data_IF_930321022945
#
_entry.id   IF_930321022945
#
_cell.length_a   1.000
_cell.length_b   1.000
_cell.length_c   1.000
_cell.angle_alpha   90.00
_cell.angle_beta   90.00
_cell.angle_gamma   90.00
#
_symmetry.space_group_name_H-M   'P 1'
#
loop_
_entity.id
_entity.type
_entity.pdbx_description
1 polymer ?
#
# COMPACT_ATOMS: atom_id res chain seq x y z
N UNK A 1 10.07 -11.01 -5.29
CA UNK A 1 9.46 -10.29 -4.31
C UNK A 1 9.02 -8.82 -5.05
N UNK A 2 8.24 -7.78 -4.68
CA UNK A 2 7.96 -6.61 -5.23
C UNK A 2 8.66 -5.43 -4.15
N UNK A 3 9.23 -4.70 -4.17
CA UNK A 3 9.68 -3.36 -3.48
C UNK A 3 8.11 -2.12 -3.68
N UNK A 4 7.53 -2.13 -4.41
CA UNK A 4 6.39 -1.22 -4.67
C UNK A 4 5.26 -1.54 -5.43
N UNK A 5 4.21 -0.86 -5.45
CA UNK A 5 2.77 -1.57 -6.49
C UNK A 5 3.35 -1.43 -7.47
N UNK A 6 3.44 -0.37 -8.21
CA UNK A 6 4.10 -0.78 -9.41
C UNK A 6 4.89 -1.77 -10.07
N UNK A 7 5.75 -2.46 -9.80
CA UNK A 7 6.33 -3.55 -9.98
C UNK A 7 5.78 -4.85 -9.52
N UNK A 8 5.02 -4.81 -8.42
CA UNK A 8 3.74 -6.08 -8.49
C UNK A 8 3.08 -6.33 -9.70
N UNK A 9 2.53 -4.94 -9.79
CA UNK A 9 1.47 -4.93 -11.16
C UNK A 9 2.17 -5.05 -12.39
N UNK A 10 3.50 -4.68 -12.80
CA UNK A 10 3.91 -5.27 -13.90
C UNK A 10 4.36 -6.43 -14.12
N UNK A 11 4.51 -7.25 -12.95
CA UNK A 11 5.00 -8.83 -12.82
C UNK A 11 3.85 -9.42 -13.05
N UNK A 12 2.57 -9.54 -12.74
CA UNK A 12 1.39 -9.67 -13.06
C UNK A 12 0.72 -9.85 -14.38
N UNK A 13 1.08 -8.32 -14.81
CA UNK A 13 0.93 -7.97 -16.32
C UNK A 13 1.94 -9.17 -17.10
N UNK A 14 2.98 -9.42 -16.96
CA UNK A 14 4.00 -10.22 -17.59
C UNK A 14 3.88 -11.68 -17.83
N UNK A 15 2.90 -12.06 -16.14
CA UNK A 15 2.90 -13.49 -16.18
C UNK A 15 1.25 -14.28 -16.29
N UNK A 16 0.87 -13.51 -16.15
CA UNK A 16 -1.06 -12.67 -16.19
C UNK A 16 -1.62 -12.36 -16.91
N UNK A 17 -0.70 -11.57 -18.08
CA UNK A 17 -1.57 -10.75 -18.96
C UNK A 17 -2.50 -9.55 -18.04
N UNK A 18 -2.91 -9.55 -17.40
CA UNK A 18 -3.26 -8.05 -16.36
C UNK A 18 -2.73 -8.12 -15.19
N UNK A 19 -2.59 -7.17 -14.68
CA UNK A 19 -2.29 -6.35 -13.36
C UNK A 19 -3.65 -6.94 -12.60
N UNK A 20 -3.65 -7.63 -11.71
CA UNK A 20 -4.75 -7.88 -10.60
C UNK A 20 -4.67 -7.50 -9.56
N UNK A 21 -3.37 -7.16 -8.31
CA UNK A 21 -3.32 -6.03 -7.30
C UNK A 21 -3.90 -5.19 -7.69
N UNK A 22 -5.08 -4.47 -7.13
CA UNK A 22 -5.52 -3.28 -6.83
C UNK A 22 -4.43 -2.45 -6.59
N UNK A 23 -4.90 -0.66 -6.78
CA UNK A 23 -4.75 0.05 -6.28
C UNK A 23 -5.28 0.54 -4.84
N UNK A 24 -4.90 0.95 -3.74
CA UNK A 24 -5.76 1.91 -2.65
C UNK A 24 -7.01 2.57 -3.53
N UNK A 25 -7.87 2.08 -2.44
CA UNK A 25 -9.13 2.87 -2.38
C UNK A 25 -9.80 3.62 -1.53
N UNK A 26 -10.78 4.62 -1.29
CA UNK A 26 -11.16 5.30 -0.08
C UNK A 26 -11.67 4.40 0.73
N UNK A 27 -11.46 4.62 1.72
CA UNK A 27 -11.67 4.15 3.28
C UNK A 27 -10.87 2.74 3.28
N UNK A 28 -10.05 2.36 2.07
CA UNK A 28 -8.65 1.69 2.62
C UNK A 28 -7.67 2.13 3.82
N UNK A 29 -7.35 0.95 4.77
CA UNK A 29 -6.15 1.31 6.05
C UNK A 29 -5.30 0.70 5.80
N UNK A 30 -3.70 1.96 5.73
CA UNK A 30 -2.56 1.16 5.76
C UNK A 30 -2.15 1.68 7.08
N UNK A 31 -1.35 0.43 7.44
CA UNK A 31 -0.61 0.49 8.76
C UNK A 31 0.93 -0.09 8.30
N UNK A 32 1.90 0.98 8.71
CA UNK A 32 3.29 0.83 8.80
C UNK A 32 3.60 0.68 10.20
N UNK A 33 4.56 -0.14 10.29
CA UNK A 33 5.18 -0.37 12.36
C UNK A 33 6.24 -1.35 11.28
N UNK A 34 7.48 -0.85 13.04
CA UNK A 34 8.64 -1.66 12.85
C UNK A 34 8.53 -2.05 14.45
N UNK A 35 8.52 -3.71 14.26
CA UNK A 35 8.72 -4.20 15.39
C UNK A 35 10.51 -4.57 15.85
N UNK A 36 10.81 -4.55 17.03
CA UNK A 36 12.22 -5.25 17.38
C UNK A 36 11.84 -6.94 17.69
N UNK A 37 12.78 -7.12 18.24
CA UNK A 37 13.54 -9.18 18.23
C UNK A 37 11.84 -9.45 19.62
N UNK A 38 11.17 -8.51 20.33
CA UNK A 38 10.77 -8.88 21.28
C UNK A 38 8.90 -8.87 20.91
N UNK A 39 9.22 -8.01 19.41
CA UNK A 39 7.68 -7.81 19.03
C UNK A 39 6.99 -6.72 19.44
N UNK A 40 8.08 -5.78 19.95
CA UNK A 40 7.67 -4.37 20.44
C UNK A 40 7.71 -3.22 19.46
N UNK A 41 6.66 -2.55 19.04
CA UNK A 41 6.79 -1.00 18.37
C UNK A 41 7.77 -0.27 18.56
N UNK A 42 9.09 -0.14 18.04
CA UNK A 42 10.38 0.66 17.59
C UNK A 42 9.86 2.36 17.66
N UNK A 43 8.78 2.76 16.84
CA UNK A 43 8.60 3.80 16.53
C UNK A 43 6.72 4.08 16.46
N UNK A 44 6.41 3.31 17.30
CA UNK A 44 4.54 3.51 16.99
C UNK A 44 4.22 3.00 15.44
N UNK A 45 2.93 3.32 15.56
CA UNK A 45 2.77 2.39 13.98
C UNK A 45 2.23 3.77 12.99
N UNK A 46 2.41 4.27 12.19
CA UNK A 46 1.99 4.64 10.81
C UNK A 46 0.02 4.14 10.96
N UNK A 47 -0.76 4.66 10.69
CA UNK A 47 -2.38 4.31 10.80
C UNK A 47 -2.69 5.06 10.09
N UNK A 48 -2.98 5.10 8.68
CA UNK A 48 -3.60 5.87 8.02
C UNK A 48 -5.01 5.17 6.92
N UNK A 49 -6.19 6.28 6.85
CA UNK A 49 -7.03 5.80 5.97
C UNK A 49 -7.45 6.49 5.06
N UNK A 50 -7.55 6.31 3.70
CA UNK A 50 -7.36 6.82 2.43
C UNK A 50 -8.39 7.77 2.04
N UNK A 51 -8.62 8.69 1.81
CA UNK A 51 -9.71 9.52 1.77
C UNK A 51 -9.80 10.36 0.95
N UNK A 52 -10.45 9.99 -0.30
CA UNK A 52 -10.51 10.66 -1.77
C UNK A 52 -11.23 12.25 -1.33
N UNK A 53 -10.42 13.16 -1.38
CA UNK A 53 -10.11 14.25 -2.02
C UNK A 53 -11.15 14.33 -3.05
N UNK A 54 -12.13 14.94 -2.66
CA UNK A 54 -12.47 16.41 -4.25
C UNK A 54 -11.27 17.38 -4.29
N UNK A 55 -10.64 16.89 -5.81
CA UNK A 55 -9.68 18.25 -5.85
C UNK A 55 -10.24 19.33 -6.53
N UNK A 56 -10.43 20.38 -5.66
CA UNK A 56 -10.19 21.30 -6.34
C UNK A 56 -9.70 21.64 -7.45
N UNK A 57 -10.13 21.84 -8.85
CA UNK A 57 -9.63 21.62 -9.77
C UNK A 57 -8.53 22.50 -9.80
N UNK A 58 -7.08 22.20 -10.40
CA UNK A 58 -6.00 22.82 -11.12
C UNK A 58 -6.34 22.58 -12.47
#
# INVERSE_FOLDING_TARGET
GSCCIAERRMIETLDEGEPKTSFLKNGDRVRIEMLNRHGRSIFGAINQTVVVTKGEGR
#
